data_IF_320671234371
#
_entry.id   IF_320671234371
#
_cell.length_a   1.000
_cell.length_b   1.000
_cell.length_c   1.000
_cell.angle_alpha   90.00
_cell.angle_beta   90.00
_cell.angle_gamma   90.00
#
_symmetry.space_group_name_H-M   'P 1'
#
loop_
_entity.id
_entity.type
_entity.pdbx_description
1 polymer ?
#
# COMPACT_ATOMS: atom_id res chain seq x y z
N UNK A 1 7.58 3.70 2.92
CA UNK A 1 6.51 3.49 1.65
C UNK A 1 5.78 5.09 1.36
N UNK A 2 5.06 5.50 0.39
CA UNK A 2 4.58 6.21 0.28
C UNK A 2 2.76 6.06 -0.70
N UNK A 3 1.73 6.74 -0.75
CA UNK A 3 0.71 6.39 -1.36
C UNK A 3 1.11 6.01 -3.09
N UNK A 4 2.19 6.96 -3.15
CA UNK A 4 2.57 6.49 -4.88
C UNK A 4 3.42 5.33 -5.01
N UNK A 5 4.14 4.78 -4.46
CA UNK A 5 4.76 3.05 -3.78
C UNK A 5 3.24 2.04 -4.33
N UNK A 6 2.48 2.00 -3.69
CA UNK A 6 1.30 1.56 -3.45
C UNK A 6 0.20 1.38 -4.57
N UNK A 7 0.62 2.56 -5.54
CA UNK A 7 -0.03 2.74 -6.36
C UNK A 7 0.60 2.19 -7.80
N UNK A 8 2.23 2.27 -7.71
CA UNK A 8 2.84 1.60 -8.53
C UNK A 8 2.93 0.03 -8.37
N UNK A 9 2.98 -0.52 -7.36
CA UNK A 9 3.13 -1.84 -6.77
C UNK A 9 1.49 -2.76 -7.32
N UNK A 10 0.24 -1.62 -7.08
CA UNK A 10 -1.05 -1.91 -7.41
C UNK A 10 -1.17 -2.45 -9.00
N UNK A 11 -0.46 -1.38 -9.94
CA UNK A 11 -0.77 -1.72 -11.09
C UNK A 11 0.75 -2.56 -12.02
N UNK A 12 1.74 -2.83 -11.05
CA UNK A 12 2.70 -3.68 -11.72
C UNK A 12 2.03 -5.01 -11.81
N UNK A 13 1.93 -5.25 -10.53
CA UNK A 13 1.72 -6.62 -9.85
C UNK A 13 -0.25 -6.73 -10.40
N UNK A 14 -1.11 -5.75 -11.19
CA UNK A 14 -2.57 -6.06 -11.81
C UNK A 14 -3.11 -6.44 -10.23
N UNK A 15 -2.83 -6.20 -8.58
CA UNK A 15 -3.30 -6.05 -7.46
C UNK A 15 -4.43 -5.06 -7.29
N UNK A 16 -5.20 -5.58 -6.25
CA UNK A 16 -5.59 -4.39 -5.14
C UNK A 16 -5.07 -4.59 -3.74
N UNK A 17 -4.91 -3.62 -3.68
CA UNK A 17 -4.08 -3.42 -2.27
C UNK A 17 -5.44 -2.81 -1.15
N UNK A 18 -5.48 -2.96 -0.36
CA UNK A 18 -6.21 -2.57 0.90
C UNK A 18 -5.39 -2.02 2.22
N UNK A 19 -5.54 -1.23 2.59
CA UNK A 19 -5.27 -0.78 4.55
C UNK A 19 -6.41 -0.33 4.95
N UNK A 20 -6.38 -0.40 6.48
CA UNK A 20 -7.05 0.02 7.58
C UNK A 20 -6.82 1.24 8.04
N UNK A 21 -7.96 2.31 7.98
CA UNK A 21 -7.56 3.72 8.85
C UNK A 21 -7.47 3.57 9.98
N UNK A 22 -7.79 4.59 10.64
CA UNK A 22 -7.77 4.78 12.25
C UNK A 22 -8.91 5.05 12.68
N UNK A 23 -9.70 5.65 11.77
CA UNK A 23 -11.56 5.45 11.60
C UNK A 23 -12.13 4.29 11.63
N UNK A 24 -11.86 3.16 10.80
CA UNK A 24 -12.24 2.32 10.75
C UNK A 24 -12.50 2.44 8.91
N UNK A 25 -12.64 3.42 8.67
CA UNK A 25 -12.55 2.99 7.12
C UNK A 25 -11.46 2.41 6.40
N UNK A 26 -11.77 1.99 5.44
CA UNK A 26 -10.86 1.13 4.42
C UNK A 26 -10.30 2.10 3.10
N UNK A 27 -9.42 1.96 3.17
CA UNK A 27 -8.40 2.60 1.64
C UNK A 27 -8.12 1.47 0.54
N UNK A 28 -8.54 1.51 -0.47
CA UNK A 28 -8.58 0.69 -1.42
C UNK A 28 -7.65 1.22 -3.07
N UNK A 29 -6.13 0.83 -3.08
CA UNK A 29 -5.46 0.98 -4.47
C UNK A 29 -5.65 -0.16 -5.39
N UNK A 30 -6.19 0.07 -6.33
CA UNK A 30 -6.39 -0.60 -7.90
C UNK A 30 -4.97 -0.23 -8.92
N UNK A 31 -5.25 -0.62 -9.81
CA UNK A 31 -4.00 -0.31 -11.12
C UNK A 31 -4.55 1.18 -11.45
N UNK A 32 -5.29 1.37 -11.74
CA UNK A 32 -5.98 3.18 -11.93
C UNK A 32 -5.42 3.77 -10.69
N UNK A 33 -5.20 3.75 -9.88
CA UNK A 33 -5.07 4.48 -8.87
C UNK A 33 -5.71 4.20 -7.10
N UNK A 34 -5.39 5.33 -6.76
CA UNK A 34 -6.82 5.85 -5.10
C UNK A 34 -8.13 5.14 -5.87
N UNK A 35 -8.37 3.88 -5.43
CA UNK A 35 -9.93 3.75 -6.72
C UNK A 35 -11.24 4.40 -4.91
N UNK A 36 -10.98 3.93 -3.88
CA UNK A 36 -11.67 4.70 -2.87
C UNK A 36 -11.42 4.62 -1.58
N UNK A 37 -12.14 5.13 -0.70
CA UNK A 37 -11.69 5.12 0.68
C UNK A 37 -13.77 4.83 1.03
N UNK A 38 -13.76 3.55 1.25
CA UNK A 38 -14.95 2.88 1.56
C UNK A 38 -15.77 3.99 2.76
N UNK A 39 -16.89 4.42 2.79
CA UNK A 39 -17.85 5.09 3.72
C UNK A 39 -17.64 6.56 4.03
N UNK A 40 -17.12 7.06 3.08
CA UNK A 40 -16.45 9.11 3.41
C UNK A 40 -17.49 9.39 2.44
N UNK A 41 -18.66 10.15 3.27
CA UNK A 41 -19.40 10.85 2.37
C UNK A 41 -19.42 12.52 2.90
N UNK A 42 -18.24 12.75 3.57
CA UNK A 42 -17.72 14.15 4.01
C UNK A 42 -16.19 14.38 3.59
N UNK A 43 -15.25 15.17 2.75
CA UNK A 43 -14.41 15.60 3.46
C UNK A 43 -13.67 15.10 4.10
N UNK A 44 -12.32 14.52 4.48
CA UNK A 44 -11.46 13.25 5.21
C UNK A 44 -10.97 14.76 6.15
N UNK A 45 -11.72 14.55 7.28
CA UNK A 45 -10.80 15.58 8.18
C UNK A 45 -9.15 14.73 9.03
N UNK A 46 -8.76 13.97 7.90
CA UNK A 46 -7.78 13.16 8.16
C UNK A 46 -6.50 13.06 7.08
N UNK A 47 -4.89 12.82 7.09
CA UNK A 47 -4.37 12.82 6.23
C UNK A 47 -3.62 11.57 5.65
N UNK A 48 -4.38 11.18 4.14
CA UNK A 48 -3.90 9.35 3.79
C UNK A 48 -2.44 9.20 4.21
N UNK A 49 -1.47 10.33 3.85
CA UNK A 49 -0.07 9.44 4.37
C UNK A 49 0.18 9.27 5.89
N UNK A 50 -0.30 10.01 6.65
CA UNK A 50 -0.42 9.39 7.86
C UNK A 50 -0.77 8.62 8.30
N UNK A 51 -2.22 8.35 7.83
CA UNK A 51 -3.02 7.37 7.57
C UNK A 51 -2.04 5.75 7.25
N UNK A 52 -1.73 6.12 6.17
CA UNK A 52 -0.61 5.10 5.69
C UNK A 52 0.72 4.64 6.65
N UNK A 53 0.85 5.84 7.51
CA UNK A 53 2.04 5.56 8.27
C UNK A 53 2.11 5.17 9.36
N UNK A 54 1.03 4.74 10.07
CA UNK A 54 0.16 4.20 11.18
C UNK A 54 -0.40 2.73 10.66
N UNK A 55 -0.20 2.36 9.23
CA UNK A 55 -1.01 1.08 8.84
C UNK A 55 0.22 0.28 9.14
N UNK A 56 -0.19 -1.22 10.00
CA UNK A 56 0.95 -2.33 9.90
C UNK A 56 0.74 -3.55 9.14
N UNK A 57 -1.06 -3.11 8.85
CA UNK A 57 -1.51 -4.70 8.02
C UNK A 57 -1.58 -4.47 6.55
N UNK A 58 -1.70 -4.59 5.93
CA UNK A 58 -2.22 -4.73 4.26
C UNK A 58 -2.98 -6.10 4.05
N UNK A 59 -3.89 -6.09 3.08
CA UNK A 59 -4.70 -7.21 2.09
C UNK A 59 -4.08 -7.03 0.92
N UNK A 60 -3.81 -8.05 0.19
CA UNK A 60 -3.19 -7.70 -1.49
C UNK A 60 -4.30 -9.09 -1.71
N UNK A 61 -4.89 -8.11 -3.10
CA UNK A 61 -5.87 -9.03 -3.47
C UNK A 61 -5.78 -8.55 -4.57
N UNK A 62 -5.12 -10.18 -5.80
CA UNK A 62 -5.46 -10.61 -6.61
C UNK A 62 -6.34 -11.32 -7.41
N UNK A 63 -6.82 -11.04 -8.64
CA UNK A 63 -7.87 -11.49 -9.60
C UNK A 63 -7.18 -12.82 -10.15
N UNK A 64 -8.03 -13.97 -10.46
CA UNK A 64 -9.24 -14.11 -9.61
C UNK A 64 -9.77 -14.67 -8.11
N UNK A 65 -9.17 -13.74 -7.14
CA UNK A 65 -10.08 -13.91 -5.79
C UNK A 65 -8.85 -14.42 -4.46
N UNK A 66 -7.63 -14.31 -5.30
CA UNK A 66 -6.73 -14.92 -4.04
C UNK A 66 -6.57 -13.86 -3.67
N UNK A 67 -6.30 -13.63 -2.02
CA UNK A 67 -6.05 -12.47 -1.06
C UNK A 67 -5.18 -12.62 -0.07
N UNK A 68 -3.89 -11.96 0.27
CA UNK A 68 -2.95 -12.32 1.38
C UNK A 68 -2.82 -11.23 2.54
N UNK A 69 -3.46 -11.42 3.28
CA UNK A 69 -2.76 -10.37 4.88
C UNK A 69 -1.01 -10.27 4.54
N UNK A 70 -0.39 -9.08 4.12
CA UNK A 70 0.78 -8.95 4.50
C UNK A 70 1.30 -7.73 5.26
N UNK A 71 2.85 -8.06 6.12
CA UNK A 71 3.10 -7.04 6.77
C UNK A 71 2.91 -5.51 6.40
N UNK A 72 3.46 -4.52 6.59
CA UNK A 72 4.00 -3.12 6.07
C UNK A 72 5.48 -3.72 5.87
N UNK A 73 6.12 -3.85 6.35
CA UNK A 73 7.44 -4.47 5.62
C UNK A 73 7.49 -5.39 4.72
N UNK A 74 6.77 -6.19 4.70
CA UNK A 74 6.56 -6.97 3.34
C UNK A 74 6.24 -5.99 2.01
N UNK A 75 5.22 -5.14 2.29
CA UNK A 75 4.92 -4.47 1.27
C UNK A 75 5.70 -3.62 0.99
N UNK A 76 6.45 -2.94 2.28
CA UNK A 76 7.99 -2.18 1.60
C UNK A 76 9.00 -2.68 0.50
N UNK A 77 9.01 -4.20 0.90
CA UNK A 77 9.59 -5.10 -0.28
C UNK A 77 9.34 -5.25 -1.22
N UNK A 78 8.33 -5.62 -1.19
CA UNK A 78 7.43 -5.62 -2.78
C UNK A 78 7.56 -4.59 -3.25
N UNK A 79 7.00 -2.98 -2.80
CA UNK A 79 7.47 -1.82 -3.69
C UNK A 79 9.11 -1.18 -3.95
N UNK A 80 9.74 -1.55 -3.10
CA UNK A 80 11.27 -1.14 -3.18
C UNK A 80 12.12 -1.80 -4.05
N UNK A 81 11.21 -3.13 -4.60
CA UNK A 81 11.66 -3.55 -5.78
C UNK A 81 11.04 -3.24 -7.13
N UNK A 82 10.77 -2.03 -6.98
CA UNK A 82 10.07 -1.57 -8.40
C UNK A 82 11.02 -0.18 -8.15
N UNK A 83 11.59 0.31 -7.55
CA UNK A 83 12.66 1.81 -7.25
C UNK A 83 14.11 0.34 -7.34
N UNK A 84 14.49 0.15 -8.62
CA UNK A 84 15.77 0.02 -9.14
C UNK A 84 16.97 1.14 -8.39
N UNK A 85 17.25 0.76 -7.11
CA UNK A 85 18.68 1.39 -6.18
C UNK A 85 19.09 0.26 -5.52
N UNK A 86 20.70 0.15 -5.95
CA UNK A 86 21.12 -0.83 -5.05
C UNK A 86 21.30 -0.53 -3.98
N UNK A 87 21.13 -2.13 -3.45
CA UNK A 87 21.29 -2.43 -2.34
C UNK A 87 23.08 -1.52 -1.92
N UNK A 88 22.85 -1.02 -0.78
CA UNK A 88 24.05 -0.59 0.05
C UNK A 88 24.37 -1.61 1.32
N UNK A 89 25.34 -2.39 -0.04
CA UNK A 89 26.09 -3.60 0.87
C UNK A 89 27.00 -2.83 2.04
N UNK A 90 26.79 -2.55 3.04
CA UNK A 90 27.60 -2.30 4.18
C UNK A 90 28.54 -2.96 4.01
N UNK A 91 29.95 -2.58 3.71
CA UNK A 91 31.03 -3.33 3.30
C UNK A 91 32.05 -2.26 4.71
N UNK A 92 31.98 -2.51 5.80
CA UNK A 92 32.97 -2.29 6.79
C UNK A 92 34.33 -2.85 6.71
N UNK A 93 35.11 -2.50 5.94
CA UNK A 93 36.49 -2.88 6.49
C UNK A 93 37.08 -1.46 6.89
#
# INVERSE_FOLDING_TARGET
MKLNDLRKLAARDRVRIRFALSNGLQCVFTEQGLSRIEGLDAPPGFNLETELANSAQFIIERPPGASKQVSRTEVEKMAASLSGTPQHHDREE
#
